data_IF_337760970779
#
_entry.id   IF_337760970779
#
_cell.length_a   1.000
_cell.length_b   1.000
_cell.length_c   1.000
_cell.angle_alpha   90.00
_cell.angle_beta   90.00
_cell.angle_gamma   90.00
#
_symmetry.space_group_name_H-M   'P 1'
#
loop_
_entity.id
_entity.type
_entity.pdbx_description
1 polymer ?
#
# COMPACT_ATOMS: atom_id res chain seq x y z
N UNK A 1 8.67 -51.01 -13.24
CA UNK A 1 9.07 -49.63 -13.36
C UNK A 1 7.95 -48.59 -12.73
N UNK A 2 8.20 -48.17 -11.25
CA UNK A 2 7.50 -47.54 -10.71
C UNK A 2 8.67 -46.10 -10.77
N UNK A 3 7.69 -45.12 -10.92
CA UNK A 3 8.07 -43.38 -10.60
C UNK A 3 8.01 -42.85 -9.26
N UNK A 4 8.89 -42.49 -8.65
CA UNK A 4 8.71 -41.97 -7.47
C UNK A 4 9.14 -40.99 -7.17
N UNK A 5 8.64 -39.97 -6.58
CA UNK A 5 9.04 -38.58 -6.30
C UNK A 5 8.12 -37.31 -6.56
N UNK A 6 6.17 -37.18 -6.10
CA UNK A 6 5.08 -36.67 -5.77
C UNK A 6 6.35 -34.98 -5.03
N UNK A 7 6.17 -34.05 -5.78
CA UNK A 7 6.85 -32.99 -5.02
C UNK A 7 6.05 -32.71 -3.40
N UNK A 8 7.34 -32.86 -2.84
CA UNK A 8 6.78 -32.59 -1.47
C UNK A 8 6.17 -31.04 -1.14
N UNK A 9 4.69 -31.26 -0.72
CA UNK A 9 4.34 -29.93 -0.16
C UNK A 9 5.14 -28.84 0.36
N UNK A 10 4.66 -27.60 -0.36
CA UNK A 10 5.56 -26.77 0.90
C UNK A 10 5.11 -26.69 2.39
N UNK A 11 5.46 -27.22 3.00
CA UNK A 11 5.85 -27.23 4.33
C UNK A 11 6.43 -26.27 4.95
N UNK A 12 5.68 -24.79 5.31
CA UNK A 12 6.21 -23.68 5.36
C UNK A 12 6.48 -23.84 6.91
N UNK A 13 7.74 -24.38 7.12
CA UNK A 13 8.29 -24.96 8.71
C UNK A 13 8.19 -23.82 8.97
N UNK A 14 8.34 -23.85 10.92
CA UNK A 14 7.96 -23.19 11.49
C UNK A 14 9.08 -22.50 12.25
N UNK A 15 10.58 -22.94 11.69
CA UNK A 15 11.75 -22.37 11.88
C UNK A 15 11.59 -20.98 10.83
N UNK A 16 10.84 -20.45 10.30
CA UNK A 16 11.18 -19.16 9.62
C UNK A 16 10.99 -17.65 10.22
N UNK A 17 10.55 -18.17 11.15
CA UNK A 17 11.32 -16.70 12.61
C UNK A 17 12.15 -16.79 12.69
N UNK A 18 13.20 -16.41 12.22
CA UNK A 18 14.64 -16.21 12.59
C UNK A 18 14.47 -14.78 13.67
N UNK A 19 14.43 -15.20 14.93
CA UNK A 19 14.19 -14.54 15.98
C UNK A 19 15.51 -13.88 16.26
N UNK A 20 16.01 -12.91 15.25
CA UNK A 20 17.11 -11.94 15.53
C UNK A 20 17.00 -11.65 16.67
N UNK A 21 17.88 -12.03 17.89
CA UNK A 21 18.10 -11.16 18.61
C UNK A 21 18.63 -9.73 18.77
N UNK A 22 17.86 -8.57 19.11
CA UNK A 22 18.65 -7.33 19.44
C UNK A 22 20.16 -7.11 19.24
N UNK A 23 21.02 -8.14 19.72
CA UNK A 23 22.38 -7.98 20.17
C UNK A 23 23.12 -8.29 19.32
N UNK A 24 22.57 -9.10 18.45
CA UNK A 24 23.12 -10.08 17.40
C UNK A 24 23.22 -8.59 15.87
N UNK A 25 22.42 -7.65 16.08
CA UNK A 25 22.17 -6.76 15.07
C UNK A 25 23.73 -5.44 14.86
N UNK A 26 24.57 -6.03 15.39
CA UNK A 26 25.82 -5.38 15.47
C UNK A 26 27.13 -4.93 14.62
N UNK A 27 27.55 -5.57 13.33
CA UNK A 27 28.23 -5.07 12.77
C UNK A 27 27.95 -4.85 10.89
N UNK A 28 26.77 -5.47 10.52
CA UNK A 28 25.80 -4.92 8.75
C UNK A 28 24.67 -4.25 8.83
N UNK A 29 24.72 -3.43 10.79
CA UNK A 29 23.31 -3.51 9.92
C UNK A 29 23.25 -1.69 9.71
N UNK A 30 24.05 -0.57 10.26
CA UNK A 30 24.82 0.29 9.95
C UNK A 30 25.18 1.02 8.53
N UNK A 31 25.89 -0.07 8.11
CA UNK A 31 26.30 -0.34 6.09
C UNK A 31 24.51 -0.68 5.62
N UNK A 32 24.09 -1.79 5.80
CA UNK A 32 22.74 -1.38 5.57
C UNK A 32 21.72 -0.26 5.45
N UNK A 33 21.79 0.13 6.72
CA UNK A 33 21.31 1.14 6.97
C UNK A 33 21.00 2.58 6.19
N UNK A 34 22.82 2.70 6.17
CA UNK A 34 23.49 3.79 5.15
C UNK A 34 22.89 3.87 3.85
N UNK A 35 23.51 2.17 3.11
CA UNK A 35 23.43 2.03 1.83
C UNK A 35 22.20 2.02 1.13
N UNK A 36 21.01 1.74 2.22
CA UNK A 36 19.71 1.88 1.79
C UNK A 36 18.62 2.90 2.58
N UNK A 37 19.15 3.66 2.79
CA UNK A 37 18.46 5.36 3.28
C UNK A 37 17.08 5.58 2.72
N UNK A 38 17.11 5.17 1.46
CA UNK A 38 15.96 5.83 0.90
C UNK A 38 14.89 4.79 0.96
N UNK A 39 14.55 3.74 0.86
CA UNK A 39 14.15 2.63 1.21
C UNK A 39 13.53 2.86 3.29
N UNK A 40 14.45 3.37 4.01
CA UNK A 40 13.42 3.84 4.86
C UNK A 40 12.78 4.93 5.45
N UNK A 41 13.63 6.23 4.31
CA UNK A 41 12.82 7.66 4.83
C UNK A 41 11.59 7.13 4.73
N UNK A 42 10.47 8.03 5.51
CA UNK A 42 9.18 8.34 6.36
C UNK A 42 8.78 9.09 4.95
N UNK A 43 8.61 9.12 3.76
CA UNK A 43 8.04 9.47 2.92
C UNK A 43 6.95 8.12 1.75
N UNK A 44 6.68 8.43 0.91
CA UNK A 44 5.96 7.14 0.17
C UNK A 44 6.81 7.45 -1.06
N UNK A 45 7.36 6.15 -1.52
CA UNK A 45 8.07 5.76 -2.28
C UNK A 45 7.23 5.60 -3.96
N UNK A 46 7.48 5.45 -5.16
CA UNK A 46 6.99 5.06 -6.42
C UNK A 46 7.91 4.19 -7.15
N UNK A 47 6.86 3.07 -7.23
CA UNK A 47 7.35 1.85 -8.37
C UNK A 47 7.54 2.54 -9.81
N UNK A 48 8.61 2.73 -10.49
CA UNK A 48 9.10 2.62 -11.73
C UNK A 48 8.97 1.85 -12.78
N UNK A 49 7.92 2.04 -13.98
CA UNK A 49 7.81 1.43 -15.04
C UNK A 49 6.23 0.92 -15.04
N UNK A 50 5.94 1.15 -13.79
CA UNK A 50 4.37 0.21 -13.44
C UNK A 50 3.81 0.47 -13.55
N UNK A 51 2.34 1.11 -14.46
CA UNK A 51 1.05 1.33 -14.43
C UNK A 51 -0.16 0.58 -14.22
N UNK A 52 -0.77 0.93 -12.99
CA UNK A 52 -2.06 -0.07 -12.90
C UNK A 52 -2.79 0.21 -13.37
N UNK A 53 -3.53 -0.89 -14.42
CA UNK A 53 -4.81 -0.72 -15.28
C UNK A 53 -5.73 -1.24 -14.62
N UNK A 54 -7.35 -0.27 -14.54
CA UNK A 54 -8.38 -0.95 -13.85
C UNK A 54 -8.80 -1.82 -14.79
N UNK A 55 -9.00 -3.06 -14.93
CA UNK A 55 -10.30 -4.48 -15.48
C UNK A 55 -11.29 -3.95 -15.10
N UNK A 56 -11.93 -3.56 -16.20
CA UNK A 56 -13.22 -3.55 -15.97
C UNK A 56 -14.22 -4.62 -16.13
N UNK A 57 -15.14 -5.03 -15.94
CA UNK A 57 -16.15 -6.17 -15.96
C UNK A 57 -17.35 -6.10 -17.65
N UNK A 58 -17.43 -7.21 -18.47
CA UNK A 58 -18.15 -6.63 -19.59
C UNK A 58 -19.34 -5.88 -18.96
N UNK A 59 -19.89 -5.58 -19.23
CA UNK A 59 -20.86 -4.19 -19.25
C UNK A 59 -20.87 -3.39 -18.10
N UNK A 60 -20.13 -3.51 -17.42
CA UNK A 60 -19.80 -2.09 -16.40
C UNK A 60 -19.80 -0.68 -16.70
N UNK A 61 -20.77 0.17 -16.37
CA UNK A 61 -21.08 0.91 -16.64
C UNK A 61 -20.83 2.46 -15.46
N UNK A 62 -19.95 3.54 -16.08
CA UNK A 62 -19.85 4.88 -15.06
C UNK A 62 -21.41 5.19 -13.75
N UNK A 63 -20.45 4.98 -12.61
CA UNK A 63 -21.99 5.71 -11.46
C UNK A 63 -20.95 6.64 -10.41
N UNK A 64 -21.67 7.53 -10.58
CA UNK A 64 -21.62 8.65 -9.67
C UNK A 64 -22.18 8.43 -8.18
N UNK A 65 -21.85 8.23 -7.34
CA UNK A 65 -22.20 7.56 -5.73
C UNK A 65 -22.26 9.60 -5.28
N UNK A 66 -23.43 9.83 -4.73
CA UNK A 66 -23.93 10.38 -3.77
C UNK A 66 -22.76 10.21 -2.58
N UNK A 67 -22.60 11.63 -2.59
CA UNK A 67 -21.06 12.06 -1.59
C UNK A 67 -21.78 12.01 -0.02
N UNK A 68 -21.66 11.95 0.65
CA UNK A 68 -21.40 11.62 2.38
C UNK A 68 -21.16 12.59 3.18
N UNK A 69 -22.16 13.35 3.49
CA UNK A 69 -21.96 14.01 4.67
C UNK A 69 -20.52 14.13 6.05
N UNK A 70 -19.79 14.68 5.99
CA UNK A 70 -18.72 14.19 6.92
C UNK A 70 -18.91 15.22 8.02
N UNK A 71 -18.73 14.65 9.39
CA UNK A 71 -18.88 15.37 10.23
C UNK A 71 -18.15 16.67 10.48
N UNK A 72 -18.34 17.71 10.97
CA UNK A 72 -17.51 18.41 11.80
C UNK A 72 -16.45 18.51 12.34
N UNK A 73 -16.59 17.57 13.05
CA UNK A 73 -15.23 17.03 14.00
C UNK A 73 -14.45 16.38 13.50
N UNK A 74 -14.75 15.98 11.82
CA UNK A 74 -13.38 14.69 11.43
C UNK A 74 -13.17 15.95 10.09
N UNK A 75 -13.53 17.39 9.81
CA UNK A 75 -13.36 17.91 8.45
C UNK A 75 -11.70 18.51 8.03
N UNK A 76 -11.43 18.29 9.63
CA UNK A 76 -10.14 19.49 9.22
C UNK A 76 -8.64 18.63 9.09
N UNK A 77 -8.72 17.47 9.96
CA UNK A 77 -8.26 15.98 10.14
C UNK A 77 -8.18 15.55 8.62
N UNK A 78 -9.57 15.38 7.73
CA UNK A 78 -9.73 14.73 6.34
C UNK A 78 -8.79 15.84 5.29
N UNK A 79 -8.96 16.97 5.55
CA UNK A 79 -8.61 18.03 4.70
C UNK A 79 -7.21 17.58 4.83
N UNK A 80 -6.41 18.48 6.14
CA UNK A 80 -4.78 17.53 6.08
C UNK A 80 -4.54 16.24 5.47
N UNK A 81 -4.70 15.04 5.83
CA UNK A 81 -4.75 14.02 5.02
C UNK A 81 -4.45 14.06 3.44
N UNK A 82 -5.90 14.64 2.82
CA UNK A 82 -6.00 14.80 1.40
C UNK A 82 -4.75 16.03 0.97
N UNK A 83 -4.71 17.18 1.72
CA UNK A 83 -3.73 17.95 1.44
C UNK A 83 -1.98 17.05 0.94
N UNK A 84 -1.96 16.71 2.37
CA UNK A 84 -0.50 15.52 2.16
C UNK A 84 -0.50 14.67 1.32
N UNK A 85 -1.74 14.18 0.72
CA UNK A 85 -1.52 13.34 -0.02
C UNK A 85 -1.51 13.59 -1.40
N UNK A 86 -1.90 14.84 -1.91
CA UNK A 86 -1.95 15.57 -3.12
C UNK A 86 -0.48 16.56 -3.16
N UNK A 87 -0.13 16.55 -2.01
CA UNK A 87 1.37 17.46 -2.13
C UNK A 87 2.54 15.94 -2.54
N UNK A 88 2.30 14.91 -1.79
CA UNK A 88 3.03 13.60 -2.15
C UNK A 88 2.78 13.48 -3.71
N UNK A 89 1.79 13.74 -3.94
CA UNK A 89 1.53 13.30 -5.95
C UNK A 89 0.98 11.74 -5.71
N UNK A 90 -0.06 11.34 -4.78
CA UNK A 90 -0.54 10.18 -4.57
C UNK A 90 -1.66 10.36 -5.18
N UNK A 91 -2.57 11.04 -5.24
CA UNK A 91 -3.69 11.92 -5.92
C UNK A 91 -3.54 13.50 -6.47
N UNK A 92 -4.49 13.54 -7.24
CA UNK A 92 -4.42 14.85 -8.01
C UNK A 92 -6.16 15.29 -8.05
N UNK A 93 -6.71 16.43 -8.81
CA UNK A 93 -7.59 16.85 -9.13
C UNK A 93 -8.51 16.22 -10.67
N UNK A 94 -9.09 15.57 -10.29
CA UNK A 94 -9.64 14.41 -11.19
C UNK A 94 -11.08 14.95 -12.21
N UNK A 95 -10.86 16.10 -12.20
CA UNK A 95 -12.05 16.96 -12.99
C UNK A 95 -13.46 16.60 -12.73
N UNK A 96 -13.94 16.57 -13.41
CA UNK A 96 -15.67 16.52 -13.53
C UNK A 96 -15.79 14.85 -13.90
N UNK A 97 -15.20 13.60 -13.16
CA UNK A 97 -15.36 12.32 -13.71
C UNK A 97 -16.59 11.48 -13.37
N UNK A 98 -16.45 10.73 -14.44
CA UNK A 98 -18.19 9.77 -14.79
C UNK A 98 -18.08 9.10 -13.19
N UNK A 99 -16.96 8.34 -12.60
CA UNK A 99 -16.39 7.47 -11.80
C UNK A 99 -16.62 8.35 -10.11
N UNK A 100 -17.34 8.32 -9.35
CA UNK A 100 -17.73 9.06 -7.97
C UNK A 100 -17.50 7.51 -7.14
N UNK A 101 -17.06 7.72 -6.15
CA UNK A 101 -17.26 7.02 -5.09
C UNK A 101 -17.14 8.04 -3.48
N UNK A 102 -17.93 7.37 -2.66
CA UNK A 102 -18.11 8.46 -1.54
C UNK A 102 -16.68 7.67 -0.74
N UNK A 103 -15.93 9.08 0.48
CA UNK A 103 -14.89 8.60 1.27
C UNK A 103 -15.59 8.66 2.72
N UNK A 104 -15.23 7.52 3.28
CA UNK A 104 -15.49 7.30 4.53
C UNK A 104 -14.16 7.73 5.12
N UNK A 105 -14.61 8.09 6.51
CA UNK A 105 -13.23 8.77 7.43
C UNK A 105 -13.46 7.66 8.62
N UNK A 106 -12.85 6.55 8.85
CA UNK A 106 -12.26 5.83 10.05
C UNK A 106 -11.17 6.30 10.79
N UNK A 107 -11.55 5.82 12.09
CA UNK A 107 -10.32 6.00 12.80
C UNK A 107 -9.71 4.94 13.37
N UNK A 108 -8.48 5.25 13.33
CA UNK A 108 -7.11 3.73 13.33
C UNK A 108 -7.40 3.79 15.56
#
# INVERSE_FOLDING_TARGET
>A
MLVPGAEDPIVLRDDWVNYVQPEDLHEGLAEVLDKFDSVFENKVGCVRGFVHAIRLKEGAMPFKHKVRTIPLSVRGELKAVLDRLKMEGVIEEAGASEWVSAIVVSKK
#
